data_IF_079805908221
#
_entry.id   IF_079805908221
#
_cell.length_a   1.000
_cell.length_b   1.000
_cell.length_c   1.000
_cell.angle_alpha   90.00
_cell.angle_beta   90.00
_cell.angle_gamma   90.00
#
_symmetry.space_group_name_H-M   'P 1'
#
loop_
_entity.id
_entity.type
_entity.pdbx_description
1 polymer ?
#
# COMPACT_ATOMS: atom_id res chain seq x y z
N UNK A 1 10.63 0.68 -0.80
CA UNK A 1 9.66 0.15 -1.23
C UNK A 1 10.20 -1.28 -1.91
N UNK A 2 11.51 -1.18 -1.88
CA UNK A 2 12.21 -2.78 -2.21
C UNK A 2 11.89 -3.55 -1.08
N UNK A 3 11.59 -3.29 -0.01
CA UNK A 3 10.92 -4.71 0.83
C UNK A 3 9.98 -5.30 0.82
N UNK A 4 9.22 -4.26 -0.15
CA UNK A 4 7.33 -4.90 -0.26
C UNK A 4 7.32 -5.69 -1.49
N UNK A 5 8.39 -5.28 -2.29
CA UNK A 5 8.71 -5.73 -4.23
C UNK A 5 9.43 -7.01 -3.51
N UNK A 6 10.38 -6.81 -2.72
CA UNK A 6 11.17 -8.55 -2.32
C UNK A 6 10.71 -9.20 -1.26
N UNK A 7 9.58 -9.14 -0.70
CA UNK A 7 8.55 -9.53 -0.08
C UNK A 7 8.63 -11.39 -0.24
N UNK A 8 8.95 -12.05 0.38
CA UNK A 8 9.74 -13.12 0.19
C UNK A 8 7.95 -14.30 0.45
N UNK A 9 6.69 -13.63 1.09
CA UNK A 9 5.38 -14.38 0.98
C UNK A 9 5.20 -14.92 -0.33
N UNK A 10 4.41 -15.69 -0.19
CA UNK A 10 3.26 -16.29 -1.16
C UNK A 10 2.02 -15.32 -0.45
N UNK A 11 1.94 -15.28 -1.37
CA UNK A 11 0.48 -13.87 -1.33
C UNK A 11 -0.84 -14.62 -1.39
N UNK A 12 -0.74 -15.59 -1.85
CA UNK A 12 -1.80 -16.62 -2.53
C UNK A 12 -2.47 -17.45 -0.92
N UNK A 13 -1.43 -18.02 -0.36
CA UNK A 13 -1.74 -18.42 1.08
C UNK A 13 -1.47 -17.42 2.28
N UNK A 14 -1.94 -16.29 2.69
CA UNK A 14 -1.49 -15.55 3.68
C UNK A 14 -1.95 -16.18 4.93
N UNK A 15 -1.82 -15.97 5.59
CA UNK A 15 -2.42 -16.29 7.22
C UNK A 15 -3.72 -15.15 7.73
N UNK A 16 -4.57 -15.69 8.39
CA UNK A 16 -5.65 -14.52 8.83
C UNK A 16 -4.63 -13.39 9.68
N UNK A 17 -4.00 -14.05 10.07
CA UNK A 17 -3.37 -12.32 11.22
C UNK A 17 -1.68 -12.44 10.68
N UNK A 18 -1.23 -11.04 11.07
CA UNK A 18 -0.08 -10.76 10.65
C UNK A 18 0.73 -11.48 11.89
N UNK A 19 0.84 -11.47 12.86
CA UNK A 19 1.62 -12.26 13.75
C UNK A 19 2.10 -13.99 13.34
N UNK A 20 1.24 -14.37 12.43
CA UNK A 20 1.09 -15.77 12.28
C UNK A 20 2.14 -15.94 10.47
N UNK A 21 2.43 -14.81 9.84
CA UNK A 21 3.04 -14.79 8.76
C UNK A 21 4.41 -15.29 9.02
N UNK A 22 4.85 -16.14 8.02
CA UNK A 22 5.95 -16.96 7.67
C UNK A 22 7.19 -16.23 7.58
N UNK A 23 7.10 -15.21 8.36
CA UNK A 23 8.43 -14.15 8.15
C UNK A 23 9.28 -13.86 9.70
N UNK A 24 10.73 -13.45 9.37
CA UNK A 24 11.14 -13.13 11.24
C UNK A 24 10.51 -11.98 10.96
N UNK A 25 10.52 -11.80 12.96
CA UNK A 25 10.05 -10.98 13.87
C UNK A 25 10.58 -9.58 13.27
N UNK A 26 11.86 -9.13 13.19
CA UNK A 26 12.44 -8.06 12.17
C UNK A 26 11.93 -7.54 11.33
N UNK A 27 11.61 -8.67 10.36
CA UNK A 27 11.21 -8.67 8.50
C UNK A 27 10.30 -8.22 8.78
N UNK A 28 8.84 -8.59 9.59
CA UNK A 28 7.50 -8.41 9.87
C UNK A 28 7.11 -6.95 10.08
N UNK A 29 8.14 -5.99 11.39
CA UNK A 29 8.78 -4.92 11.72
C UNK A 29 8.90 -3.68 10.44
N UNK A 30 9.85 -4.21 9.66
CA UNK A 30 10.54 -3.57 9.05
C UNK A 30 9.35 -3.70 7.93
N UNK A 31 8.39 -4.70 7.27
CA UNK A 31 7.47 -4.41 6.66
C UNK A 31 6.65 -3.75 6.66
N UNK A 32 5.89 -4.08 8.21
CA UNK A 32 5.00 -2.69 8.42
C UNK A 32 5.41 -1.20 8.70
N UNK A 33 6.44 -0.99 8.51
CA UNK A 33 6.85 -0.15 8.56
C UNK A 33 6.55 0.54 7.37
N UNK A 34 7.31 -0.01 6.20
CA UNK A 34 7.38 0.07 4.48
C UNK A 34 5.70 0.27 4.41
N UNK A 35 5.16 -0.19 4.71
CA UNK A 35 3.79 -0.32 4.21
C UNK A 35 3.14 0.63 4.88
N UNK A 36 3.56 1.30 6.20
CA UNK A 36 2.60 2.71 6.58
C UNK A 36 3.66 3.93 6.19
N UNK A 37 4.82 3.80 5.75
CA UNK A 37 6.18 5.08 5.46
C UNK A 37 5.37 5.78 3.59
N UNK A 38 5.22 4.73 2.65
CA UNK A 38 5.07 4.76 1.82
C UNK A 38 4.08 5.85 1.12
N UNK A 39 2.74 6.42 1.10
CA UNK A 39 2.81 7.74 0.50
C UNK A 39 3.52 8.82 1.14
N UNK A 40 4.30 8.89 1.81
CA UNK A 40 5.01 9.93 2.70
C UNK A 40 6.05 9.85 1.92
N UNK A 41 6.75 8.43 1.63
CA UNK A 41 7.82 8.26 0.60
C UNK A 41 7.30 8.90 -0.88
N UNK A 42 6.10 8.13 -1.31
CA UNK A 42 5.82 8.80 -2.53
C UNK A 42 5.51 9.97 -2.65
N UNK A 43 4.64 10.67 -1.75
CA UNK A 43 4.50 11.99 -2.21
C UNK A 43 5.92 12.88 -1.89
N UNK A 44 6.86 12.60 -1.36
CA UNK A 44 7.95 13.34 -1.47
C UNK A 44 8.94 13.15 -2.51
N UNK A 45 8.97 11.56 -3.20
CA UNK A 45 9.61 11.27 -4.68
C UNK A 45 8.92 12.23 -5.53
N UNK A 46 7.56 11.91 -5.60
CA UNK A 46 7.06 12.04 -6.71
C UNK A 46 7.10 10.92 -7.75
N UNK A 47 6.87 10.98 -9.23
CA UNK A 47 7.12 10.39 -9.72
C UNK A 47 8.84 10.28 -10.66
N UNK A 48 9.19 9.47 -9.66
CA UNK A 48 10.61 9.29 -9.83
C UNK A 48 10.76 7.66 -10.26
N UNK A 49 11.48 6.98 -11.26
CA UNK A 49 11.78 5.97 -11.48
C UNK A 49 11.72 4.57 -10.74
N UNK A 50 12.04 5.05 -9.22
CA UNK A 50 11.79 4.61 -7.94
C UNK A 50 10.13 4.34 -7.96
N UNK A 51 9.42 4.96 -8.29
CA UNK A 51 8.09 4.60 -7.91
C UNK A 51 7.83 4.10 -9.51
N UNK A 52 8.01 4.37 -10.12
CA UNK A 52 7.43 3.89 -11.42
C UNK A 52 7.54 2.19 -11.32
N UNK A 53 8.94 2.08 -11.40
CA UNK A 53 9.39 0.90 -11.48
C UNK A 53 8.29 -0.05 -10.32
N UNK A 54 8.55 0.69 -8.64
CA UNK A 54 8.01 -0.02 -7.58
C UNK A 54 6.33 -0.34 -8.53
N UNK A 55 5.85 0.26 -9.15
CA UNK A 55 4.09 0.46 -9.74
C UNK A 55 4.19 -0.92 -10.76
N UNK A 56 5.18 -0.89 -11.52
CA UNK A 56 5.22 -1.68 -12.70
C UNK A 56 5.79 -3.51 -11.72
N UNK A 57 6.45 -3.19 -11.02
CA UNK A 57 6.58 -4.43 -10.48
C UNK A 57 5.64 -5.25 -9.62
N UNK A 58 4.70 -4.89 -9.64
CA UNK A 58 3.14 -5.23 -8.98
C UNK A 58 3.34 -5.15 -7.59
N UNK A 59 3.91 -3.99 -7.01
CA UNK A 59 4.02 -3.11 -5.39
C UNK A 59 2.73 -3.00 -5.02
N UNK A 60 1.67 -2.30 -5.97
CA UNK A 60 0.54 -2.30 -5.59
C UNK A 60 -0.30 -3.39 -4.81
N UNK A 61 -0.47 -4.60 -5.77
CA UNK A 61 -1.10 -5.67 -5.69
C UNK A 61 -0.61 -6.40 -4.39
N UNK A 62 0.89 -6.38 -4.28
CA UNK A 62 1.50 -6.81 -3.14
C UNK A 62 0.61 -6.47 -1.67
N UNK A 63 0.74 -4.66 -1.74
CA UNK A 63 0.33 -3.90 -0.66
C UNK A 63 -1.03 -4.26 -0.29
N UNK A 64 -1.98 -4.36 -1.16
CA UNK A 64 -3.59 -4.74 -1.42
C UNK A 64 -3.66 -6.31 -0.80
N UNK A 65 -2.59 -7.32 -0.51
CA UNK A 65 -3.23 -8.41 -0.19
C UNK A 65 -2.60 -8.11 1.53
N UNK A 66 -1.43 -7.10 1.82
CA UNK A 66 -0.95 -7.01 3.04
C UNK A 66 -2.05 -5.80 4.44
N UNK A 67 -2.86 -4.86 3.35
CA UNK A 67 -3.75 -4.51 3.90
C UNK A 67 -4.61 -4.58 4.98
N UNK A 68 -5.09 -5.79 4.64
CA UNK A 68 -6.19 -6.09 5.49
C UNK A 68 -5.35 -7.03 6.40
N UNK A 69 -4.37 -7.46 6.77
CA UNK A 69 -3.83 -8.12 8.14
C UNK A 69 -3.32 -6.78 9.07
N UNK A 70 -2.87 -5.84 8.65
CA UNK A 70 -2.10 -4.74 9.15
C UNK A 70 -3.75 -3.94 9.49
N UNK A 71 -4.66 -3.90 8.72
CA UNK A 71 -5.77 -3.04 9.33
C UNK A 71 -6.81 -3.83 10.47
N UNK A 72 -6.78 -5.02 10.65
CA UNK A 72 -6.89 -6.08 11.63
C UNK A 72 -6.02 -6.07 13.17
N UNK A 73 -4.52 -5.81 12.84
CA UNK A 73 -4.30 -5.98 14.15
C UNK A 73 -4.28 -4.45 15.15
N UNK A 74 -4.05 -3.29 14.75
CA UNK A 74 -4.57 -2.36 16.30
C UNK A 74 -4.96 -0.73 14.68
N UNK A 75 -6.36 -0.13 15.43
CA UNK A 75 -6.26 1.14 15.20
C UNK A 75 -5.52 1.61 14.68
N UNK A 76 -4.35 1.81 14.34
CA UNK A 76 -3.31 2.63 13.86
C UNK A 76 -3.75 3.21 12.60
N UNK A 77 -4.28 1.86 12.08
CA UNK A 77 -4.85 2.61 10.87
C UNK A 77 -6.08 3.68 10.44
N UNK A 78 -6.76 3.99 11.15
CA UNK A 78 -7.98 4.39 10.98
C UNK A 78 -7.90 6.12 10.81
N UNK A 79 -7.03 6.56 11.51
CA UNK A 79 -6.52 8.39 11.28
C UNK A 79 -5.17 8.30 10.26
N UNK A 80 -4.27 7.64 10.17
CA UNK A 80 -2.85 7.47 9.07
C UNK A 80 -4.01 6.86 8.07
N UNK A 81 -5.20 5.70 7.62
CA UNK A 81 -5.10 5.43 6.35
C UNK A 81 -6.07 6.50 5.80
N UNK A 82 -6.70 7.40 6.25
CA UNK A 82 -7.19 8.10 5.34
C UNK A 82 -6.26 9.57 4.95
N UNK A 83 -5.20 9.82 5.51
CA UNK A 83 -4.05 10.54 5.10
C UNK A 83 -3.41 9.65 4.09
N UNK A 84 -3.54 8.00 4.15
CA UNK A 84 -2.73 7.60 3.21
C UNK A 84 -3.43 7.49 1.95
N UNK A 85 -4.55 7.32 1.85
CA UNK A 85 -5.34 7.40 0.97
C UNK A 85 -5.81 8.30 -0.23
N UNK A 86 -5.43 9.69 0.79
CA UNK A 86 -5.65 10.88 0.49
C UNK A 86 -4.37 11.25 -0.70
N UNK A 87 -2.99 11.13 0.32
CA UNK A 87 -1.94 11.29 -0.40
C UNK A 87 -1.82 10.75 -1.55
N UNK A 88 -2.25 9.57 -1.75
CA UNK A 88 -1.76 8.36 -2.96
C UNK A 88 -3.30 8.84 -4.61
N UNK A 89 -4.26 9.41 -3.77
CA UNK A 89 -5.09 10.20 -4.57
C UNK A 89 -4.87 11.59 -5.02
N UNK A 90 -4.14 12.72 -4.43
CA UNK A 90 -3.10 13.53 -4.85
C UNK A 90 -2.26 13.18 -5.56
N UNK A 91 -1.34 12.14 -5.19
CA UNK A 91 -0.30 11.49 -6.67
C UNK A 91 -0.85 11.08 -7.37
N UNK A 92 -2.16 10.89 -7.66
CA UNK A 92 -2.39 9.95 -8.90
C UNK A 92 -2.96 11.50 -9.75
N UNK A 93 -3.12 12.36 -9.36
CA UNK A 93 -4.07 13.59 -9.68
C UNK A 93 -2.37 14.33 -10.89
N UNK A 94 -1.23 14.28 -9.64
CA UNK A 94 0.11 14.75 -10.23
C UNK A 94 0.51 14.03 -11.55
N UNK A 95 0.42 12.26 -11.93
CA UNK A 95 0.90 11.44 -12.78
C UNK A 95 -0.16 11.59 -13.74
N UNK A 96 -1.31 12.23 -13.62
CA UNK A 96 -2.59 12.51 -14.72
C UNK A 96 -1.98 13.57 -15.44
N UNK A 97 -1.37 15.04 -14.42
CA UNK A 97 -0.91 15.92 -14.99
C UNK A 97 0.12 15.59 -15.98
N UNK A 98 1.03 14.86 -15.60
CA UNK A 98 2.80 14.43 -16.31
C UNK A 98 2.37 13.66 -17.23
N UNK A 99 1.03 12.93 -17.56
CA UNK A 99 0.70 11.97 -18.68
C UNK A 99 1.04 11.01 -18.34
N UNK A 100 1.42 9.90 -17.24
CA UNK A 100 2.01 9.03 -16.82
C UNK A 100 0.84 8.12 -16.45
N UNK A 101 -0.46 7.88 -17.76
CA UNK A 101 -1.53 7.43 -17.34
C UNK A 101 -2.03 6.05 -16.90
N UNK A 102 -0.99 5.07 -17.62
CA UNK A 102 -0.63 3.75 -17.47
C UNK A 102 -0.65 3.64 -15.51
N UNK A 103 0.24 4.47 -14.81
CA UNK A 103 0.87 4.66 -13.46
C UNK A 103 -0.43 5.13 -12.23
N UNK A 104 -0.79 6.41 -13.01
CA UNK A 104 -2.33 6.69 -12.81
C UNK A 104 -3.43 5.64 -12.05
N UNK A 105 -3.61 4.89 -13.34
CA UNK A 105 -4.73 4.18 -13.05
C UNK A 105 -4.53 2.88 -12.06
N UNK A 106 -3.57 2.51 -12.03
CA UNK A 106 -3.27 1.05 -11.05
C UNK A 106 -2.90 2.19 -9.87
N UNK A 107 -2.84 2.91 -9.61
CA UNK A 107 -2.42 3.74 -7.88
C UNK A 107 -4.42 3.93 -7.87
N UNK A 108 -4.96 4.65 -8.89
CA UNK A 108 -6.72 5.37 -9.19
C UNK A 108 -7.20 4.23 -8.36
N UNK A 109 -7.10 2.86 -9.35
CA UNK A 109 -7.85 1.30 -9.10
C UNK A 109 -7.43 1.43 -7.83
N UNK A 110 -6.28 1.21 -7.14
CA UNK A 110 -6.12 1.14 -5.87
C UNK A 110 -6.94 1.69 -4.91
N UNK A 111 -6.72 3.25 -4.58
CA UNK A 111 -7.15 3.94 -4.15
C UNK A 111 -8.74 4.30 -4.05
N UNK A 112 -9.60 3.79 -4.88
CA UNK A 112 -11.01 3.87 -5.14
C UNK A 112 -11.40 2.23 -4.72
N UNK A 113 -10.40 1.49 -4.54
CA UNK A 113 -11.02 0.13 -3.88
C UNK A 113 -10.86 0.70 -2.48
N UNK A 114 -10.09 0.96 -1.84
CA UNK A 114 -9.80 1.03 -0.30
C UNK A 114 -10.84 2.12 0.44
N UNK A 115 -11.03 3.15 -0.80
CA UNK A 115 -11.58 3.92 -0.05
C UNK A 115 -13.76 2.99 -0.08
N UNK A 116 -13.89 2.41 -0.80
CA UNK A 116 -14.51 1.48 -0.91
C UNK A 116 -14.54 0.99 0.44
N UNK A 117 -13.65 -0.43 0.70
CA UNK A 117 -13.23 -1.23 1.72
C UNK A 117 -13.19 -0.42 3.19
N UNK A 118 -12.78 0.77 3.22
CA UNK A 118 -12.81 1.67 4.52
C UNK A 118 -13.98 1.87 4.98
N UNK A 119 -15.19 2.40 3.88
CA UNK A 119 -16.56 2.30 3.97
C UNK A 119 -17.34 1.58 4.82
N UNK A 120 -16.96 -0.06 3.46
CA UNK A 120 -17.94 -1.04 4.29
C UNK A 120 -17.15 -1.22 6.04
N UNK A 121 -15.96 -1.82 6.48
CA UNK A 121 -15.40 -1.87 7.54
C UNK A 121 -15.80 -0.56 8.27
N UNK A 122 -15.77 0.54 8.27
CA UNK A 122 -16.76 1.51 9.20
C UNK A 122 -18.18 0.99 10.05
N UNK A 123 -18.82 0.29 9.01
CA UNK A 123 -20.28 0.08 9.44
C UNK A 123 -20.82 -1.55 9.04
N UNK A 124 -19.79 -2.01 9.31
CA UNK A 124 -19.59 -3.39 10.30
C UNK A 124 -19.19 -3.38 11.42
#
# INVERSE_FOLDING_TARGET
MQQIIECPLDFDSLPAKWEELPLPVLYRRSLKAAVGDLPFIIGHLGATDEVLAFTQNGGWQKINNLLPLLYRLVGWLFREFKVWIRRLGDFTKLLKYKKLDEFAAAISEFVEKWERDETEWRNA
#
